data_IF_192117634395
#
_entry.id   IF_192117634395
#
_cell.length_a   1.000
_cell.length_b   1.000
_cell.length_c   1.000
_cell.angle_alpha   90.00
_cell.angle_beta   90.00
_cell.angle_gamma   90.00
#
_symmetry.space_group_name_H-M   'P 1'
#
loop_
_entity.id
_entity.type
_entity.pdbx_description
1 polymer ?
#
# COMPACT_ATOMS: atom_id res chain seq x y z
N UNK A 1 7.08 6.03 12.29
CA UNK A 1 5.98 6.54 13.70
C UNK A 1 5.99 5.02 14.41
N UNK A 2 5.28 4.28 14.19
CA UNK A 2 4.55 3.49 15.64
C UNK A 2 6.20 2.63 15.80
N UNK A 3 6.31 2.45 14.60
CA UNK A 3 8.08 0.89 14.22
C UNK A 3 9.29 2.16 14.56
N UNK A 4 9.09 3.76 14.80
CA UNK A 4 10.41 4.17 15.05
C UNK A 4 11.57 4.53 13.38
N UNK A 5 11.16 4.12 12.69
CA UNK A 5 11.96 3.96 10.99
C UNK A 5 12.48 5.50 11.16
N UNK A 6 13.24 5.01 10.16
CA UNK A 6 14.17 6.31 10.14
C UNK A 6 13.31 7.12 8.25
N UNK A 7 13.56 8.09 8.37
CA UNK A 7 12.96 8.92 7.38
C UNK A 7 13.89 9.10 6.29
N UNK A 8 15.12 9.16 6.36
CA UNK A 8 15.97 9.22 5.69
C UNK A 8 16.19 7.65 4.58
N UNK A 9 16.54 8.52 3.25
CA UNK A 9 17.13 9.15 2.68
C UNK A 9 15.58 10.23 1.96
N UNK A 10 14.32 9.55 1.97
CA UNK A 10 13.29 9.97 1.71
C UNK A 10 12.02 9.28 2.70
N UNK A 11 10.65 9.67 3.24
CA UNK A 11 9.32 9.44 3.72
C UNK A 11 9.13 7.88 2.85
N UNK A 12 8.77 6.85 3.78
CA UNK A 12 8.78 5.48 2.98
C UNK A 12 9.64 5.02 2.44
N UNK A 13 10.70 5.34 2.30
CA UNK A 13 11.82 4.61 1.55
C UNK A 13 11.97 2.95 2.36
N UNK A 14 12.46 3.24 3.58
CA UNK A 14 12.77 2.31 4.60
C UNK A 14 11.55 1.76 4.49
N UNK A 15 10.49 1.88 4.77
CA UNK A 15 9.10 1.47 5.02
C UNK A 15 9.36 -0.16 3.78
N UNK A 16 9.74 0.58 2.35
CA UNK A 16 9.68 -0.45 1.39
C UNK A 16 10.83 -1.58 1.67
N UNK A 17 11.98 -1.12 2.10
CA UNK A 17 13.10 -2.04 1.90
C UNK A 17 12.63 -3.03 3.27
N UNK A 18 11.88 -2.94 4.55
CA UNK A 18 11.46 -3.38 5.26
C UNK A 18 10.56 -4.60 4.40
N UNK A 19 9.77 -3.69 3.79
CA UNK A 19 8.13 -4.85 3.66
C UNK A 19 9.01 -5.78 2.72
N UNK A 20 9.92 -5.96 1.57
CA UNK A 20 10.79 -7.07 1.26
C UNK A 20 11.04 -7.95 1.81
N UNK A 21 11.28 -7.68 2.72
CA UNK A 21 11.71 -9.00 4.01
C UNK A 21 10.72 -9.88 4.87
N UNK A 22 9.44 -8.51 4.60
CA UNK A 22 8.38 -9.60 5.07
C UNK A 22 7.78 -11.01 4.12
N UNK A 23 7.26 -12.24 5.69
CA UNK A 23 6.94 -13.41 5.15
C UNK A 23 5.47 -13.43 5.72
N UNK A 24 5.10 -12.89 6.20
CA UNK A 24 3.71 -13.23 6.94
C UNK A 24 2.56 -11.97 6.77
N UNK A 25 1.57 -12.07 6.01
CA UNK A 25 0.30 -11.34 5.76
C UNK A 25 -0.11 -11.12 7.10
N UNK A 26 -0.50 -9.78 7.55
CA UNK A 26 -1.27 -9.69 8.58
C UNK A 26 -2.21 -8.91 7.81
N UNK A 27 -3.77 -9.07 8.11
CA UNK A 27 -5.12 -8.74 7.68
C UNK A 27 -5.50 -7.23 8.64
N UNK A 28 -5.18 -6.16 7.96
CA UNK A 28 -5.75 -4.68 7.95
C UNK A 28 -6.96 -4.07 7.71
N UNK A 29 -7.56 -3.33 8.39
CA UNK A 29 -8.57 -2.71 7.77
C UNK A 29 -8.64 -2.11 6.47
N UNK A 30 -9.54 -2.55 5.73
CA UNK A 30 -9.84 -2.54 4.10
C UNK A 30 -10.96 -1.30 4.24
N UNK A 31 -10.63 0.14 3.81
CA UNK A 31 -11.63 0.85 4.15
C UNK A 31 -11.66 1.89 3.00
N UNK A 32 -12.42 1.22 1.58
CA UNK A 32 -12.57 1.74 0.38
C UNK A 32 -14.27 2.17 0.33
N UNK A 33 -14.99 3.00 0.14
CA UNK A 33 -16.06 3.79 -0.28
C UNK A 33 -16.36 3.98 -1.35
N UNK A 34 -16.19 3.03 -2.46
CA UNK A 34 -16.79 3.99 -3.95
C UNK A 34 -15.76 4.17 -4.55
N UNK A 35 -14.76 5.43 -4.92
CA UNK A 35 -13.90 5.58 -5.66
C UNK A 35 -12.95 6.68 -4.40
N UNK A 36 -13.71 6.60 -3.03
CA UNK A 36 -12.63 7.15 -1.51
C UNK A 36 -12.06 6.25 -1.13
N UNK A 37 -10.49 6.64 -0.31
CA UNK A 37 -10.02 5.39 0.32
C UNK A 37 -9.69 6.12 1.65
N UNK A 38 -9.97 5.51 2.84
CA UNK A 38 -9.73 5.72 4.32
C UNK A 38 -8.24 5.70 4.76
N UNK A 39 -7.20 6.00 5.08
CA UNK A 39 -6.34 5.40 5.98
C UNK A 39 -6.35 5.59 7.23
N UNK A 40 -6.78 6.71 7.57
CA UNK A 40 -7.14 6.61 9.53
C UNK A 40 -7.11 5.60 10.07
N UNK A 41 -8.24 4.83 9.76
CA UNK A 41 -8.59 3.20 10.60
C UNK A 41 -7.10 2.66 10.63
N UNK A 42 -6.11 2.53 9.63
CA UNK A 42 -5.67 1.63 8.93
C UNK A 42 -4.39 2.21 10.25
N UNK A 43 -3.94 3.79 10.48
CA UNK A 43 -3.06 4.04 11.21
C UNK A 43 -3.33 3.97 12.85
N UNK A 44 -4.71 3.83 12.97
CA UNK A 44 -5.23 3.77 14.43
C UNK A 44 -4.97 2.12 14.86
N UNK A 45 -5.71 1.46 14.02
CA UNK A 45 -5.17 -0.15 14.22
C UNK A 45 -3.67 -0.40 14.55
N UNK A 46 -3.00 -0.06 13.76
CA UNK A 46 -1.46 -0.23 13.85
C UNK A 46 -1.19 0.31 15.12
N UNK A 47 -1.18 1.47 15.48
CA UNK A 47 -1.01 2.18 16.90
C UNK A 47 -1.17 1.45 17.65
N UNK A 48 -2.59 1.13 18.03
CA UNK A 48 -3.03 0.10 19.47
C UNK A 48 -2.42 -1.72 19.16
N UNK A 49 -2.10 -1.99 17.88
CA UNK A 49 -2.14 -3.48 17.68
C UNK A 49 -0.83 -3.79 17.55
N UNK A 50 0.17 -3.03 17.07
CA UNK A 50 1.76 -3.02 16.84
C UNK A 50 2.25 -3.93 18.10
N UNK A 51 2.02 -3.73 19.13
CA UNK A 51 2.77 -4.21 20.40
C UNK A 51 2.39 -5.28 21.07
N UNK A 52 1.44 -5.93 20.53
CA UNK A 52 0.39 -7.18 20.93
C UNK A 52 0.81 -8.23 19.14
N UNK A 53 1.00 -7.08 18.26
CA UNK A 53 1.19 -8.43 17.21
C UNK A 53 3.03 -8.72 16.96
N UNK A 54 3.56 -8.10 17.71
CA UNK A 54 5.31 -8.01 17.69
C UNK A 54 5.87 -9.19 19.01
N UNK A 55 4.43 -9.10 20.03
CA UNK A 55 4.43 -10.64 20.95
C UNK A 55 4.36 -11.84 20.55
N UNK A 56 2.84 -11.35 19.06
CA UNK A 56 2.62 -12.77 18.60
C UNK A 56 3.64 -13.58 17.42
N UNK A 57 5.12 -12.71 17.55
CA UNK A 57 5.97 -13.46 16.59
C UNK A 57 5.84 -12.80 15.59
N UNK A 58 4.87 -11.60 15.17
CA UNK A 58 5.12 -10.43 13.61
C UNK A 58 6.14 -10.02 13.91
N UNK A 59 6.93 -9.24 12.55
CA UNK A 59 8.08 -8.48 12.17
C UNK A 59 7.91 -7.34 12.12
N UNK A 60 8.49 -6.26 12.20
CA UNK A 60 8.75 -4.96 12.26
C UNK A 60 8.29 -4.89 10.26
N UNK A 61 8.97 -5.94 10.09
CA UNK A 61 8.98 -6.37 8.31
C UNK A 61 7.61 -6.52 8.12
N UNK A 62 7.32 -7.57 8.43
CA UNK A 62 6.30 -7.94 8.68
C UNK A 62 4.84 -6.94 8.13
N UNK A 63 4.92 -6.31 9.50
CA UNK A 63 3.60 -5.18 9.41
C UNK A 63 4.17 -3.83 8.06
N UNK A 64 5.61 -3.90 8.04
CA UNK A 64 5.35 -3.19 6.65
C UNK A 64 5.00 -3.57 5.41
N UNK A 65 5.49 -4.76 5.47
CA UNK A 65 4.73 -5.77 3.84
C UNK A 65 3.20 -5.60 3.98
N UNK A 66 2.44 -5.80 5.66
CA UNK A 66 1.05 -6.12 5.76
C UNK A 66 0.31 -4.73 4.81
N UNK A 67 1.08 -3.52 5.32
CA UNK A 67 0.74 -2.51 5.12
C UNK A 67 0.84 -1.71 3.59
N UNK A 68 1.78 -2.42 3.14
CA UNK A 68 2.02 -1.62 1.37
C UNK A 68 0.95 -2.71 0.39
N UNK A 69 1.17 -3.96 1.35
CA UNK A 69 -0.07 -4.85 0.17
C UNK A 69 -1.80 -4.52 0.35
N UNK A 70 -1.69 -4.12 1.48
CA UNK A 70 -3.05 -3.37 1.80
C UNK A 70 -3.50 -2.32 1.28
N UNK A 71 -2.76 -1.29 1.37
CA UNK A 71 -2.65 0.46 0.94
C UNK A 71 -2.78 0.13 -0.59
N UNK A 72 -1.74 -0.36 -1.18
CA UNK A 72 -1.49 -0.27 -2.92
C UNK A 72 -2.87 -1.11 -3.36
N UNK A 73 -3.84 -2.26 -2.65
CA UNK A 73 -4.34 -2.71 -3.33
C UNK A 73 -5.96 -1.91 -2.91
N UNK A 74 -5.99 -0.89 -2.09
CA UNK A 74 -7.18 -0.04 -1.92
C UNK A 74 -6.77 0.80 -3.43
N UNK A 75 -5.29 1.63 -3.34
CA UNK A 75 -5.31 2.55 -4.60
C UNK A 75 -5.77 1.78 -5.93
N UNK A 76 -5.25 0.85 -5.92
CA UNK A 76 -5.49 -0.26 -7.61
C UNK A 76 -6.81 -0.28 -7.78
N UNK A 77 -7.52 -0.83 -6.57
CA UNK A 77 -9.34 -1.13 -6.89
C UNK A 77 -9.72 0.27 -7.13
N UNK A 78 -9.37 1.19 -6.24
CA UNK A 78 -10.17 2.83 -6.70
C UNK A 78 -9.49 3.27 -8.21
N UNK A 79 -8.56 3.11 -8.28
CA UNK A 79 -7.85 3.89 -9.86
C UNK A 79 -8.53 2.81 -10.62
N UNK A 80 -8.70 1.43 -10.68
CA UNK A 80 -9.57 0.79 -11.54
C UNK A 80 -11.08 1.07 -12.15
N UNK A 81 -11.77 1.51 -10.81
CA UNK A 81 -13.22 1.91 -10.72
C UNK A 81 -13.19 2.98 -11.34
N UNK A 82 -11.92 3.86 -11.43
CA UNK A 82 -11.68 5.51 -11.75
C UNK A 82 -11.43 5.30 -13.31
N UNK A 83 -10.80 4.39 -13.82
CA UNK A 83 -10.38 4.22 -15.12
C UNK A 83 -11.24 3.79 -16.00
N UNK A 84 -12.69 2.12 -15.20
CA UNK A 84 -14.01 1.97 -16.65
C UNK A 84 -14.54 3.34 -16.22
N UNK A 85 -14.70 4.00 -15.53
CA UNK A 85 -15.93 4.69 -15.13
C UNK A 85 -15.66 6.06 -16.12
N UNK A 86 -14.41 6.72 -15.97
CA UNK A 86 -14.14 7.20 -17.43
C UNK A 86 -14.06 7.06 -18.81
N UNK A 87 -13.58 5.98 -19.12
CA UNK A 87 -13.79 5.18 -20.36
C UNK A 87 -12.30 5.30 -20.82
N UNK A 88 -11.38 5.30 -19.71
CA UNK A 88 -9.89 5.63 -19.88
C UNK A 88 -9.35 4.60 -20.18
N UNK A 89 -7.49 4.26 -20.80
CA UNK A 89 -7.04 3.22 -20.93
C UNK A 89 -5.70 3.52 -20.52
N UNK A 90 -5.56 4.87 -20.29
CA UNK A 90 -3.95 5.24 -19.40
C UNK A 90 -3.83 5.70 -18.10
N UNK A 91 -3.01 5.08 -17.34
CA UNK A 91 -3.09 5.59 -15.76
C UNK A 91 -1.61 6.10 -15.66
N UNK A 92 -1.25 7.02 -14.92
CA UNK A 92 -0.16 7.71 -14.61
C UNK A 92 0.16 8.00 -13.65
N UNK A 93 1.26 7.27 -12.76
CA UNK A 93 1.24 7.66 -11.24
C UNK A 93 2.59 8.74 -10.99
N UNK A 94 1.46 9.81 -10.24
CA UNK A 94 2.40 11.46 -9.48
C UNK A 94 2.59 11.17 -8.35
N UNK A 95 3.47 12.01 -7.70
CA UNK A 95 4.10 12.56 -6.64
C UNK A 95 5.05 11.70 -5.75
N UNK A 96 5.72 11.38 -4.59
CA UNK A 96 6.47 10.97 -4.15
C UNK A 96 6.24 9.60 -3.78
N UNK A 97 4.98 9.19 -3.54
CA UNK A 97 5.22 7.87 -3.30
C UNK A 97 5.16 6.61 -4.53
N UNK A 98 4.56 7.31 -5.61
CA UNK A 98 5.04 7.25 -7.18
C UNK A 98 5.99 6.40 -7.70
N UNK A 99 7.53 6.41 -6.52
CA UNK A 99 9.16 6.02 -6.96
C UNK A 99 9.09 4.66 -6.19
N UNK A 100 7.78 4.26 -5.47
CA UNK A 100 7.57 2.69 -4.77
C UNK A 100 7.03 1.49 -5.76
N UNK A 101 8.34 1.04 -6.00
CA UNK A 101 8.70 -0.45 -6.95
C UNK A 101 7.11 -1.29 -7.16
N UNK A 102 6.89 -1.47 -5.63
CA UNK A 102 5.79 -2.35 -5.16
C UNK A 102 4.16 -1.49 -5.72
N UNK A 103 3.97 -0.74 -5.44
CA UNK A 103 2.84 0.15 -6.04
C UNK A 103 2.97 0.54 -7.64
N UNK A 104 3.87 0.77 -8.50
CA UNK A 104 3.96 0.67 -9.56
C UNK A 104 4.06 -1.12 -10.40
N UNK A 105 4.30 -2.11 -10.00
CA UNK A 105 4.34 -3.19 -9.93
C UNK A 105 2.39 -3.73 -9.97
N UNK A 106 1.80 -3.27 -8.83
CA UNK A 106 0.54 -3.37 -8.95
C UNK A 106 -0.46 -2.44 -9.67
N UNK A 107 -0.29 -1.30 -10.17
CA UNK A 107 -0.78 -1.07 -11.11
C UNK A 107 -0.73 -1.09 -12.11
N UNK A 108 0.67 -1.60 -12.67
CA UNK A 108 1.26 -2.12 -13.87
C UNK A 108 0.58 -3.48 -14.52
N UNK A 109 0.43 -4.38 -13.01
CA UNK A 109 -0.62 -5.60 -13.76
C UNK A 109 -2.03 -5.33 -13.76
N UNK A 110 -2.79 -4.53 -13.14
CA UNK A 110 -4.09 -4.35 -13.36
C UNK A 110 -4.29 -3.34 -14.30
N UNK A 111 -3.38 -2.78 -15.01
CA UNK A 111 -3.46 -2.01 -16.00
C UNK A 111 -3.34 -2.75 -17.53
N UNK A 112 -2.35 -3.78 -17.22
CA UNK A 112 -2.19 -5.08 -18.14
C UNK A 112 -3.61 -5.66 -18.52
N UNK A 113 -3.90 -6.72 -17.39
CA UNK A 113 -5.18 -7.20 -17.20
C UNK A 113 -6.55 -6.07 -18.11
N UNK A 114 -6.82 -5.03 -18.28
CA UNK A 114 -7.68 -4.09 -18.51
C UNK A 114 -7.04 -3.45 -19.86
N UNK A 115 -6.03 -3.88 -20.51
CA UNK A 115 -5.20 -3.61 -22.16
C UNK A 115 -5.22 -2.19 -21.47
N UNK A 116 -4.80 -1.75 -20.45
CA UNK A 116 -4.44 -0.32 -20.43
C UNK A 116 -2.99 -0.30 -20.35
N UNK A 117 -2.54 1.03 -20.53
CA UNK A 117 -0.88 1.55 -20.34
C UNK A 117 -0.87 2.24 -18.95
N UNK A 118 0.31 1.85 -18.47
CA UNK A 118 0.99 2.48 -17.27
C UNK A 118 2.11 3.50 -17.44
N UNK A 119 2.02 5.11 -17.35
CA UNK A 119 3.07 6.00 -17.23
C UNK A 119 3.56 6.39 -15.90
#
# INVERSE_FOLDING_TARGET
RVLKISNDPSPGYNIEQLAKKGTKYIQLPYCVKGMDVSFSGILTYLEERTDNLLKQGYTPQDLCFSLQETIFAMLVETTERALAHCGSNEVLIVGGVGCNVRLQEMMGQMCEERGAKLF
#
